data_IF_906637272316
#
_entry.id   IF_906637272316
#
_cell.length_a   1.000
_cell.length_b   1.000
_cell.length_c   1.000
_cell.angle_alpha   90.00
_cell.angle_beta   90.00
_cell.angle_gamma   90.00
#
_symmetry.space_group_name_H-M   'P 1'
#
loop_
_entity.id
_entity.type
_entity.pdbx_description
1 polymer ?
#
# COMPACT_ATOMS: atom_id res chain seq x y z
N UNK A 1 -5.70 0.02 12.95
CA UNK A 1 -5.36 -1.13 12.64
C UNK A 1 -4.77 -0.91 11.22
N UNK A 2 -3.28 -1.12 10.99
CA UNK A 2 -3.07 -1.44 9.88
C UNK A 2 -3.54 -2.55 8.63
N UNK A 3 -3.75 -3.83 9.25
CA UNK A 3 -4.63 -5.19 8.88
C UNK A 3 -5.53 -4.41 8.21
N UNK A 4 -6.53 -3.97 9.01
CA UNK A 4 -8.04 -3.17 8.66
C UNK A 4 -8.39 -2.64 7.63
N UNK A 5 -7.38 -1.68 7.43
CA UNK A 5 -7.01 -0.93 5.50
C UNK A 5 -6.81 -1.73 4.94
N UNK A 6 -5.53 -2.49 4.80
CA UNK A 6 -5.22 -3.66 4.28
C UNK A 6 -6.17 -4.53 3.73
N UNK A 7 -7.64 -5.07 4.49
CA UNK A 7 -8.47 -5.69 4.15
C UNK A 7 -9.36 -5.18 3.40
N UNK A 8 -9.52 -3.90 4.06
CA UNK A 8 -10.27 -3.06 2.78
C UNK A 8 -9.87 -2.98 1.83
N UNK A 9 -8.76 -2.80 1.18
CA UNK A 9 -7.39 -3.00 0.24
C UNK A 9 -7.71 -3.66 -0.82
N UNK A 10 -7.56 -5.07 -0.27
CA UNK A 10 -7.91 -6.42 -0.86
C UNK A 10 -8.72 -6.92 -1.11
N UNK A 11 -10.58 -6.94 -0.14
CA UNK A 11 -11.98 -6.68 -0.12
C UNK A 11 -12.26 -5.67 -1.26
N UNK A 12 -11.62 -4.62 -1.70
CA UNK A 12 -12.13 -3.48 -3.00
C UNK A 12 -11.98 -3.90 -4.04
N UNK A 13 -12.99 -4.16 -4.93
CA UNK A 13 -13.21 -4.55 -6.11
C UNK A 13 -13.10 -4.01 -7.10
N UNK A 14 -12.89 -2.45 -6.98
CA UNK A 14 -12.53 -1.74 -7.43
C UNK A 14 -10.81 -1.79 -7.61
N UNK A 15 -10.04 -2.36 -6.81
CA UNK A 15 -8.88 -2.33 -6.83
C UNK A 15 -8.35 -2.74 -7.96
N UNK A 16 -7.11 -2.65 -8.65
CA UNK A 16 -6.87 -3.00 -9.94
C UNK A 16 -5.57 -4.48 -9.11
N UNK A 17 -5.63 -5.52 -10.47
CA UNK A 17 -5.16 -6.93 -10.04
C UNK A 17 -3.72 -6.63 -9.72
N UNK A 18 -2.95 -6.03 -10.79
CA UNK A 18 -1.36 -5.64 -10.60
C UNK A 18 -1.01 -5.14 -8.91
N UNK A 19 -1.90 -4.29 -8.51
CA UNK A 19 -1.60 -3.93 -7.24
C UNK A 19 -2.51 -4.91 -6.06
N UNK A 20 -3.04 -5.62 -6.02
CA UNK A 20 -3.63 -6.87 -5.45
C UNK A 20 -2.19 -7.91 -5.35
N UNK A 21 -2.00 -8.10 -6.42
CA UNK A 21 -0.84 -9.26 -6.70
C UNK A 21 0.42 -8.77 -5.55
N UNK A 22 0.66 -7.46 -6.02
CA UNK A 22 2.05 -6.91 -5.22
C UNK A 22 1.48 -6.71 -3.53
N UNK A 23 0.42 -6.37 -3.30
CA UNK A 23 0.09 -6.66 -1.78
C UNK A 23 0.00 -7.96 -0.95
N UNK A 24 -0.55 -9.06 -2.29
CA UNK A 24 -0.48 -10.29 -1.87
C UNK A 24 1.10 -10.58 -1.93
N UNK A 25 1.98 -10.73 -2.46
CA UNK A 25 3.04 -10.87 -2.05
C UNK A 25 4.15 -10.74 -1.38
N UNK A 26 3.71 -9.47 -0.59
CA UNK A 26 4.74 -8.96 0.44
C UNK A 26 4.55 -9.52 1.82
N UNK A 27 5.54 -9.22 2.49
CA UNK A 27 5.50 -9.70 3.86
C UNK A 27 4.59 -8.73 4.44
N UNK A 28 4.41 -9.64 5.86
CA UNK A 28 3.48 -8.50 7.31
C UNK A 28 4.01 -7.45 7.57
N UNK A 29 5.59 -7.70 7.28
CA UNK A 29 6.13 -6.26 7.77
C UNK A 29 6.05 -5.33 6.80
N UNK A 30 6.02 -5.48 5.98
CA UNK A 30 6.22 -4.61 4.59
C UNK A 30 4.74 -3.79 4.28
N UNK A 31 3.73 -5.01 4.53
CA UNK A 31 2.40 -4.32 4.35
C UNK A 31 2.16 -3.59 5.95
N UNK A 32 2.56 -3.66 7.14
CA UNK A 32 2.65 -2.75 8.24
C UNK A 32 3.03 -1.28 7.89
N UNK A 33 4.23 -1.41 7.10
CA UNK A 33 5.08 0.02 6.97
C UNK A 33 4.32 0.33 5.78
N UNK A 34 3.56 0.05 4.81
CA UNK A 34 3.01 0.50 3.94
C UNK A 34 1.44 1.00 4.28
N UNK A 35 0.47 0.76 5.24
CA UNK A 35 -0.51 0.86 5.92
C UNK A 35 -0.94 1.18 7.17
N UNK A 36 0.58 1.41 8.02
CA UNK A 36 1.15 1.98 9.63
C UNK A 36 1.86 3.29 9.56
N UNK A 37 2.45 3.46 8.95
CA UNK A 37 3.54 4.66 8.65
C UNK A 37 3.23 5.74 7.93
N UNK A 38 2.33 7.11 8.13
CA UNK A 38 2.06 8.07 7.17
C UNK A 38 3.40 8.44 7.23
N UNK A 39 3.83 8.47 5.63
CA UNK A 39 4.71 8.76 4.71
C UNK A 39 5.26 10.43 5.73
N UNK A 40 6.77 10.19 6.47
CA UNK A 40 7.56 10.97 6.69
C UNK A 40 8.18 11.75 4.65
N UNK A 41 7.87 12.62 4.67
CA UNK A 41 8.07 13.24 3.45
C UNK A 41 9.22 13.86 3.51
N UNK A 42 10.47 12.61 3.49
CA UNK A 42 11.48 13.14 3.23
C UNK A 42 11.76 13.23 1.72
N UNK A 43 11.81 14.57 1.47
CA UNK A 43 12.38 15.78 0.23
C UNK A 43 13.43 14.47 -0.97
N UNK A 44 12.58 13.92 -2.17
CA UNK A 44 13.04 13.42 -2.78
C UNK A 44 12.72 12.64 -3.87
N UNK A 45 12.17 13.16 -4.90
CA UNK A 45 12.49 12.55 -6.28
C UNK A 45 11.84 11.92 -6.88
N UNK A 46 11.14 12.30 -8.23
CA UNK A 46 10.09 11.75 -9.02
C UNK A 46 9.02 10.94 -8.30
N UNK A 47 7.75 11.60 -9.41
CA UNK A 47 6.90 11.52 -9.83
C UNK A 47 6.78 10.27 -10.94
N UNK A 48 5.67 9.16 -10.45
CA UNK A 48 5.74 8.59 -11.66
C UNK A 48 5.34 6.92 -11.50
N UNK A 49 4.30 6.27 -10.78
CA UNK A 49 3.94 5.07 -10.93
C UNK A 49 2.82 5.49 -9.61
N UNK A 50 1.40 4.94 -9.95
CA UNK A 50 0.03 5.49 -9.18
C UNK A 50 0.37 3.54 -7.98
N UNK A 51 1.08 3.74 -7.28
CA UNK A 51 0.93 2.03 -6.62
C UNK A 51 -0.08 1.76 -5.39
N UNK A 52 -0.48 1.03 -4.87
CA UNK A 52 -1.18 0.74 -4.31
C UNK A 52 -0.89 1.55 -2.19
N UNK A 53 -1.97 0.91 -1.79
CA UNK A 53 -1.34 1.85 -0.33
C UNK A 53 -1.63 3.52 0.06
N UNK A 54 -2.28 3.57 1.54
CA UNK A 54 -2.46 5.39 1.70
C UNK A 54 -0.98 5.53 1.55
N UNK A 55 0.23 5.32 1.74
CA UNK A 55 1.37 6.16 1.54
C UNK A 55 1.83 5.78 0.01
N UNK A 56 1.45 6.05 -0.88
CA UNK A 56 1.96 6.11 -2.27
C UNK A 56 0.66 6.80 -3.22
#
# INVERSE_FOLDING_TARGET
MWMDEYEKWVSNPDLPMDLKEDLEGKTLAELEERFFSPLEFGTGGMRGILGAGLNR
#
